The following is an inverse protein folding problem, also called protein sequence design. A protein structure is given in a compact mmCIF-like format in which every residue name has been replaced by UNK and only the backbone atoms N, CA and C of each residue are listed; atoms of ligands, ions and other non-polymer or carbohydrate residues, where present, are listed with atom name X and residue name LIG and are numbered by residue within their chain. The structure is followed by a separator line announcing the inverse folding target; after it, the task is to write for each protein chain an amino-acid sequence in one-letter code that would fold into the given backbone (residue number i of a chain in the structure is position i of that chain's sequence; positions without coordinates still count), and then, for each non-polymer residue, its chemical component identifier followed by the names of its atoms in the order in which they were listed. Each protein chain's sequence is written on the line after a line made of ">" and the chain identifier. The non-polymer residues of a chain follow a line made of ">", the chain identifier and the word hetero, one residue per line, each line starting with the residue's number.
data_IF_853815077887
#
_entry.id   IF_853815077887
#
_cell.length_a   1.000
_cell.length_b   1.000
_cell.length_c   1.000
_cell.angle_alpha   90.00
_cell.angle_beta   90.00
_cell.angle_gamma   90.00
#
_symmetry.space_group_name_H-M   'P 1'
#
loop_
_entity.id
_entity.type
_entity.pdbx_description
1 polymer ?
#
# COMPACT_ATOMS: atom_id res chain seq x y z
N UNK A 1 -19.56 8.24 4.47
CA UNK A 1 -19.26 8.94 3.79
C UNK A 1 -18.79 8.80 2.75
N UNK A 2 -19.34 9.38 1.71
CA UNK A 2 -19.45 9.35 0.91
C UNK A 2 -18.91 9.58 -0.28
N UNK A 3 -17.76 10.30 0.51
CA UNK A 3 -16.40 11.67 -0.17
C UNK A 3 -16.12 11.35 -0.94
N UNK A 4 -15.56 9.69 -1.49
CA UNK A 4 -14.41 9.52 -2.48
C UNK A 4 -15.18 9.16 -3.79
N UNK A 5 -15.76 9.63 -4.03
CA UNK A 5 -15.85 9.30 -5.93
C UNK A 5 -14.92 9.43 -6.48
N UNK A 6 -14.07 9.48 -5.74
CA UNK A 6 -12.43 9.99 -7.15
C UNK A 6 -11.26 9.13 -6.44
N UNK A 7 -11.72 7.84 -6.40
CA UNK A 7 -10.36 7.33 -6.88
C UNK A 7 -10.04 6.86 -8.31
N UNK A 8 -9.54 7.55 -8.96
CA UNK A 8 -9.16 6.95 -10.33
C UNK A 8 -8.76 6.16 -10.52
N UNK A 9 -9.20 5.58 -11.68
CA UNK A 9 -8.27 3.94 -11.71
C UNK A 9 -6.92 4.00 -12.48
N UNK A 10 -6.65 4.58 -12.30
CA UNK A 10 -5.32 4.96 -13.29
C UNK A 10 -4.64 3.54 -13.51
N UNK A 11 -4.78 2.82 -13.69
CA UNK A 11 -4.55 1.18 -13.23
C UNK A 11 -4.22 0.62 -14.64
N UNK A 12 -3.18 1.11 -15.10
CA UNK A 12 -2.43 0.40 -16.82
C UNK A 12 -1.56 -0.10 -15.75
N UNK A 13 -1.37 -1.25 -16.56
CA UNK A 13 0.00 -1.83 -16.44
C UNK A 13 1.02 -1.27 -17.03
N UNK A 14 1.87 -0.14 -15.94
CA UNK A 14 2.58 0.16 -17.19
C UNK A 14 3.83 -0.51 -17.57
N UNK A 15 4.24 -1.52 -16.25
CA UNK A 15 5.17 -2.92 -16.66
C UNK A 15 4.16 -4.17 -16.51
N UNK A 16 4.56 -5.35 -17.15
CA UNK A 16 3.82 -6.12 -16.76
C UNK A 16 3.57 -6.81 -15.67
N UNK A 17 4.40 -6.06 -14.45
CA UNK A 17 4.01 -6.59 -12.62
C UNK A 17 3.91 -5.61 -11.75
N UNK A 18 3.61 -4.33 -12.76
CA UNK A 18 3.17 -3.46 -11.43
C UNK A 18 1.77 -2.59 -11.81
N UNK A 19 0.73 -2.50 -11.06
CA UNK A 19 -0.23 -2.12 -10.23
C UNK A 19 -0.04 -0.71 -9.90
N UNK A 20 -1.13 0.52 -10.35
CA UNK A 20 -0.76 1.81 -9.56
C UNK A 20 -2.08 2.05 -9.41
N UNK A 21 -2.94 2.86 -8.45
CA UNK A 21 -3.99 4.11 -8.19
C UNK A 21 -3.48 5.15 -7.72
N UNK A 22 -4.40 5.99 -7.55
CA UNK A 22 -4.22 7.71 -7.44
C UNK A 22 -5.97 7.94 -6.61
N UNK A 23 -5.36 8.64 -5.32
CA UNK A 23 -6.78 9.57 -5.33
C UNK A 23 -6.63 10.75 -5.62
N UNK A 24 -8.32 11.39 -6.34
CA UNK A 24 -8.46 12.60 -6.92
C UNK A 24 -9.20 13.53 -5.75
N UNK A 25 -8.86 14.79 -5.71
CA UNK A 25 -9.92 15.87 -5.37
C UNK A 25 -9.55 17.17 -6.02
N UNK A 26 -10.39 17.25 -6.31
CA UNK A 26 -10.83 18.32 -7.41
C UNK A 26 -9.47 18.39 -8.32
N UNK A 27 -9.33 17.32 -9.07
CA UNK A 27 -8.29 16.75 -9.89
C UNK A 27 -6.73 17.18 -9.31
N UNK A 28 -6.92 17.32 -7.90
CA UNK A 28 -4.97 17.10 -7.29
C UNK A 28 -5.29 15.88 -6.86
N UNK A 29 -4.00 15.33 -7.15
CA UNK A 29 -3.33 13.82 -6.59
C UNK A 29 -3.57 13.76 -4.74
N UNK A 30 -4.23 13.58 -3.95
CA UNK A 30 -4.04 13.54 -2.97
C UNK A 30 -3.60 12.38 -1.93
N UNK A 31 -3.56 11.07 -2.57
CA UNK A 31 -2.96 9.97 -2.59
C UNK A 31 -2.70 8.95 -3.50
N UNK A 32 -1.99 7.92 -2.83
CA UNK A 32 -1.35 7.16 -4.45
C UNK A 32 -0.81 5.18 -3.98
N UNK A 33 -1.08 4.26 -4.65
CA UNK A 33 -0.61 3.48 -4.40
C UNK A 33 0.54 2.65 -5.17
N UNK A 34 1.24 1.96 -4.94
CA UNK A 34 1.79 1.28 -5.95
C UNK A 34 1.99 -0.32 -5.40
N UNK A 35 1.97 -1.22 -6.07
CA UNK A 35 1.61 -2.89 -5.92
C UNK A 35 2.59 -3.04 -6.90
N UNK A 36 2.85 -4.64 -6.48
CA UNK A 36 3.57 -5.70 -7.85
C UNK A 36 3.67 -6.94 -8.32
N UNK A 37 3.41 -7.59 -8.64
CA UNK A 37 3.47 -9.15 -8.82
C UNK A 37 4.97 -9.53 -9.35
N UNK A 38 5.16 -10.48 -8.04
CA UNK A 38 6.40 -11.06 -8.56
C UNK A 38 6.45 -12.68 -9.24
N UNK A 39 6.86 -12.81 -10.04
CA UNK A 39 6.61 -13.42 -10.70
C UNK A 39 7.05 -14.99 -10.08
N UNK A 40 6.53 -16.11 -10.10
CA UNK A 40 7.05 -16.98 -9.72
C UNK A 40 6.66 -17.50 -7.89
N UNK A 41 6.33 -15.86 -7.63
CA UNK A 41 5.27 -16.14 -5.98
C UNK A 41 4.05 -15.96 -6.24
N UNK A 42 2.85 -16.18 -5.19
CA UNK A 42 1.96 -15.73 -5.54
C UNK A 42 1.63 -14.73 -4.29
N UNK A 43 2.14 -13.76 -4.13
CA UNK A 43 2.31 -12.82 -3.36
C UNK A 43 2.38 -11.49 -4.25
N UNK A 44 1.57 -10.40 -3.47
CA UNK A 44 1.34 -9.36 -4.43
C UNK A 44 1.82 -8.49 -3.39
N UNK A 45 2.65 -6.92 -3.63
CA UNK A 45 3.87 -6.74 -2.69
C UNK A 45 3.73 -5.59 -2.71
N UNK A 46 2.76 -4.48 -2.01
CA UNK A 46 3.00 -2.98 -1.66
C UNK A 46 3.88 -2.31 -1.24
N UNK A 47 4.51 -1.85 -2.66
CA UNK A 47 5.78 -1.25 -2.55
C UNK A 47 5.63 0.28 -1.77
N UNK A 48 4.94 1.07 -2.09
CA UNK A 48 4.05 2.33 -1.60
C UNK A 48 2.52 2.81 -1.33
N UNK A 49 2.63 3.46 -0.40
CA UNK A 49 0.72 4.03 -0.34
C UNK A 49 1.52 5.45 0.16
N UNK A 50 0.77 6.48 0.45
CA UNK A 50 1.23 7.51 0.30
C UNK A 50 -0.33 8.21 0.76
N UNK A 51 -0.49 9.30 1.29
CA UNK A 51 -2.35 10.17 1.76
C UNK A 51 -1.24 11.88 1.97
N UNK A 52 -2.03 12.52 1.26
CA UNK A 52 -1.63 13.88 1.50
C UNK A 52 -1.86 14.27 3.08
N UNK A 53 -1.15 14.49 3.87
CA UNK A 53 -1.56 15.22 5.18
C UNK A 53 -3.06 15.52 5.45
N UNK A 54 -3.01 16.19 4.70
CA UNK A 54 -4.57 17.15 4.90
C UNK A 54 -5.95 16.18 4.78
N UNK A 55 -5.44 14.78 4.22
CA UNK A 55 -6.46 14.15 3.54
C UNK A 55 -6.39 12.76 4.91
N UNK A 56 -5.98 12.51 5.66
CA UNK A 56 -5.26 11.45 6.20
C UNK A 56 -6.41 11.44 7.41
N UNK A 57 -6.70 9.98 7.39
CA UNK A 57 -7.53 9.65 8.54
C UNK A 57 -9.23 10.04 8.23
N UNK A 58 -9.26 9.85 6.80
CA UNK A 58 -10.05 9.63 5.91
C UNK A 58 -10.76 8.49 5.73
N UNK A 59 -10.01 7.50 5.41
CA UNK A 59 -9.82 6.06 4.80
C UNK A 59 -9.40 5.67 3.36
N UNK A 60 -8.89 6.84 2.91
CA UNK A 60 -8.41 6.85 1.66
C UNK A 60 -7.08 5.34 1.42
N UNK A 61 -6.19 5.84 2.66
CA UNK A 61 -5.12 4.89 2.96
C UNK A 61 -5.61 3.31 2.32
N UNK A 62 -6.96 2.95 3.12
CA UNK A 62 -7.61 1.68 3.45
C UNK A 62 -8.20 1.49 2.09
N UNK A 63 -8.87 2.81 1.44
CA UNK A 63 -9.17 1.74 0.11
C UNK A 63 -8.65 2.04 -1.02
N UNK A 64 -7.26 2.69 -0.76
CA UNK A 64 -6.16 2.65 -1.59
C UNK A 64 -5.88 0.86 -1.31
N UNK A 65 -5.44 0.41 -0.46
CA UNK A 65 -4.79 -0.95 -0.13
C UNK A 65 -5.79 -1.59 -0.66
N UNK A 66 -7.63 -1.65 0.26
CA UNK A 66 -8.30 -2.51 -0.64
C UNK A 66 -8.41 -2.78 -2.02
N UNK A 67 -8.25 -1.74 -2.94
CA UNK A 67 -8.19 -1.58 -4.81
C UNK A 67 -6.77 -2.26 -5.21
N UNK A 68 -5.55 -1.95 -4.57
CA UNK A 68 -4.57 -2.97 -5.35
C UNK A 68 -4.94 -4.51 -4.78
N UNK A 69 -5.58 -4.77 -3.74
CA UNK A 69 -5.87 -6.14 -3.09
C UNK A 69 -6.31 -6.81 -4.06
N UNK A 70 -7.95 -6.05 -4.18
CA UNK A 70 -8.45 -6.87 -5.39
C UNK A 70 -8.40 -6.93 -6.49
N UNK A 71 -7.51 -5.63 -7.48
CA UNK A 71 -6.99 -5.98 -8.76
C UNK A 71 -5.93 -6.90 -8.78
N UNK A 72 -4.87 -7.27 -7.63
CA UNK A 72 -4.23 -8.01 -8.15
C UNK A 72 -4.42 -9.44 -7.60
N UNK A 73 -5.32 -9.75 -6.75
CA UNK A 73 -6.16 -10.44 -6.60
C UNK A 73 -5.13 -12.18 -6.12
N UNK A 74 -4.41 -11.92 -5.70
CA UNK A 74 -3.71 -12.90 -5.36
C UNK A 74 -3.83 -13.18 -3.55
N UNK A 75 -3.56 -14.36 -2.82
CA UNK A 75 -4.00 -14.83 -1.86
C UNK A 75 -3.20 -14.28 -0.32
N UNK A 76 -2.26 -13.67 -1.04
CA UNK A 76 -0.72 -13.37 0.30
C UNK A 76 -0.48 -11.94 -0.61
N UNK A 77 -0.37 -11.05 0.67
CA UNK A 77 0.57 -9.38 0.48
C UNK A 77 1.42 -9.62 1.40
N UNK A 78 2.17 -8.89 1.32
CA UNK A 78 3.11 -8.25 2.10
C UNK A 78 3.33 -6.87 1.65
N UNK A 79 4.16 -6.29 2.42
CA UNK A 79 4.64 -5.10 2.70
C UNK A 79 6.23 -4.81 3.39
N UNK A 80 7.28 -4.10 3.34
CA UNK A 80 8.36 -3.63 4.41
C UNK A 80 7.98 -2.09 4.33
N UNK A 81 7.69 -1.64 5.97
CA UNK A 81 7.86 -0.65 5.86
C UNK A 81 9.04 -0.06 6.93
N UNK A 82 9.39 1.44 7.16
CA UNK A 82 10.54 1.86 8.38
C UNK A 82 9.51 1.13 9.55
N UNK A 83 10.62 1.22 10.37
CA UNK A 83 10.54 0.62 11.79
C UNK A 83 9.90 2.40 12.43
N UNK A 84 10.40 3.37 12.13
CA UNK A 84 9.58 4.75 12.92
C UNK A 84 8.67 4.85 12.34
N UNK A 85 7.96 4.93 11.18
CA UNK A 85 6.97 5.08 10.75
C UNK A 85 5.42 4.48 11.04
N UNK A 86 5.29 5.09 12.47
CA UNK A 86 3.84 4.17 13.42
C UNK A 86 2.95 4.51 12.59
N UNK A 87 2.81 5.79 12.00
CA UNK A 87 1.72 5.92 11.11
C UNK A 87 1.10 4.63 10.13
N UNK A 88 2.30 4.70 9.28
CA UNK A 88 1.82 3.42 7.68
C UNK A 88 1.80 2.54 9.10
N UNK A 89 2.21 1.76 9.83
CA UNK A 89 2.34 0.30 10.69
C UNK A 89 1.22 0.27 11.23
N UNK A 90 0.26 1.32 11.99
CA UNK A 90 -1.10 1.61 12.07
C UNK A 90 -2.40 1.08 11.12
N UNK A 91 -1.76 1.59 9.77
CA UNK A 91 -2.86 2.20 8.57
C UNK A 91 -2.70 0.37 8.27
N UNK A 92 -1.31 -0.26 8.47
CA UNK A 92 -1.37 -1.60 7.54
C UNK A 92 -1.85 -2.75 8.63
N UNK A 93 -1.68 -2.61 10.06
CA UNK A 93 -2.18 -3.48 11.19
C UNK A 93 -3.99 -3.28 11.12
N UNK A 94 -4.35 -2.15 10.91
CA UNK A 94 -5.86 -2.01 10.62
C UNK A 94 -6.61 -2.34 9.40
N UNK A 95 -5.68 -2.89 8.37
CA UNK A 95 -6.21 -3.15 7.44
C UNK A 95 -5.88 -4.79 7.04
N UNK A 96 -5.45 -5.30 8.11
CA UNK A 96 -5.55 -6.95 8.51
C UNK A 96 -3.51 -7.20 8.16
N UNK A 97 -2.70 -6.68 8.02
CA UNK A 97 -1.43 -7.05 8.10
C UNK A 97 -0.62 -7.41 10.07
N UNK A 98 0.07 -8.19 9.57
CA UNK A 98 0.89 -8.57 10.70
C UNK A 98 2.15 -8.82 10.56
N UNK A 99 3.16 -8.37 11.73
CA UNK A 99 4.71 -8.10 11.31
C UNK A 99 4.87 -9.84 11.25
N UNK A 100 5.42 -10.57 10.17
CA UNK A 100 5.67 -11.40 9.92
C UNK A 100 8.04 -11.74 10.20
N UNK A 101 8.10 -10.65 9.42
CA UNK A 101 9.87 -10.22 9.71
C UNK A 101 10.47 -8.86 10.10
N UNK A 102 11.54 -8.96 10.54
CA UNK A 102 12.69 -7.67 10.23
C UNK A 102 13.65 -7.83 9.48
N UNK A 103 13.97 -6.76 8.81
CA UNK A 103 15.24 -6.99 8.05
C UNK A 103 15.76 -5.21 8.76
N UNK A 104 17.46 -6.17 9.13
CA UNK A 104 18.10 -5.08 10.12
C UNK A 104 18.90 -4.42 9.23
N UNK A 105 18.61 -2.67 8.98
CA UNK A 105 19.54 -1.96 8.18
C UNK A 105 19.05 -2.20 7.24
N UNK A 106 17.90 -2.17 6.52
CA UNK A 106 17.44 -2.50 5.21
C UNK A 106 17.08 -1.20 4.38
N UNK A 107 17.14 -0.03 5.18
CA UNK A 107 16.75 1.35 4.38
C UNK A 107 18.37 2.08 4.71
N UNK A 108 18.36 2.81 4.00
CA UNK A 108 19.78 3.53 3.63
C UNK A 108 19.49 4.45 5.10
N UNK A 109 20.67 4.78 5.95
CA UNK A 109 21.07 5.52 7.10
C UNK A 109 20.59 4.61 8.11
N UNK A 110 20.61 3.07 8.11
CA UNK A 110 20.52 1.83 8.67
C UNK A 110 19.34 1.62 9.61
N UNK A 111 18.22 2.19 9.07
CA UNK A 111 16.73 1.72 9.57
C UNK A 111 16.47 0.44 9.16
N UNK A 112 15.82 -0.47 10.32
CA UNK A 112 15.64 -1.78 10.39
C UNK A 112 14.11 -1.87 9.38
N UNK A 113 14.01 -2.01 8.49
CA UNK A 113 12.55 -2.75 7.37
C UNK A 113 11.42 -3.42 8.58
N UNK A 114 10.10 -3.39 8.44
CA UNK A 114 9.33 -4.26 9.18
C UNK A 114 8.64 -5.17 7.91
N UNK A 115 8.75 -6.53 8.00
CA UNK A 115 7.85 -6.94 7.02
C UNK A 115 6.99 -7.00 7.57
N UNK A 116 5.63 -6.88 6.87
CA UNK A 116 4.34 -7.49 7.28
C UNK A 116 3.55 -8.16 6.34
N UNK A 117 2.52 -9.42 6.59
CA UNK A 117 2.23 -9.66 5.40
C UNK A 117 0.44 -9.81 6.10
N UNK A 118 -0.51 -10.22 5.07
CA UNK A 118 -1.72 -10.41 5.01
C UNK A 118 -1.95 -11.66 4.42
N UNK A 119 -2.96 -12.44 4.68
CA UNK A 119 -3.45 -13.80 4.13
C UNK A 119 -4.88 -13.10 3.55
N UNK A 120 -5.29 -13.37 2.17
CA UNK A 120 -7.01 -13.00 2.21
C UNK A 120 -7.94 -14.12 1.95
#
# INVERSE_FOLDING_TARGET
>A
MDAWPLLDMIGALTFPNIVRYKALWDDEVIGFIVGEIRLGSRIGWIATVCVHPDFRRRGIGAQLIGMIEHEIGLPRFRLTVRESNQAAINLYQTNGYVQIDRWRKYYNGGEDGIVMEKIR
#
